data_IF_196452909285
#
_entry.id   IF_196452909285
#
_cell.length_a   1.000
_cell.length_b   1.000
_cell.length_c   1.000
_cell.angle_alpha   90.00
_cell.angle_beta   90.00
_cell.angle_gamma   90.00
#
_symmetry.space_group_name_H-M   'P 1'
#
loop_
_entity.id
_entity.type
_entity.pdbx_description
1 polymer ?
#
# COMPACT_ATOMS: atom_id res chain seq x y z
N UNK A 1 3.59 8.75 -31.82
CA UNK A 1 3.95 10.57 -31.41
C UNK A 1 5.08 10.82 -30.72
N UNK A 2 6.26 12.15 -31.43
CA UNK A 2 7.07 12.43 -31.20
C UNK A 2 6.95 13.39 -29.74
N UNK A 3 6.58 13.12 -28.66
CA UNK A 3 6.53 14.25 -27.68
C UNK A 3 7.26 13.69 -25.96
N UNK A 4 8.44 14.06 -26.06
CA UNK A 4 8.67 13.90 -24.50
C UNK A 4 7.59 14.49 -23.71
N UNK A 5 7.37 13.36 -22.36
CA UNK A 5 6.07 13.49 -21.61
C UNK A 5 7.11 14.64 -20.40
N UNK A 6 5.82 15.16 -20.09
CA UNK A 6 5.98 16.18 -18.99
C UNK A 6 5.96 15.22 -17.88
N UNK A 7 6.46 15.61 -16.59
CA UNK A 7 7.05 14.72 -15.18
C UNK A 7 7.02 15.18 -14.24
N UNK A 8 5.85 14.88 -13.03
CA UNK A 8 5.62 15.57 -11.49
C UNK A 8 6.30 14.55 -10.98
N UNK A 9 6.95 15.34 -10.52
CA UNK A 9 7.79 14.52 -9.00
C UNK A 9 7.31 14.89 -7.77
N UNK A 10 6.81 14.02 -7.49
CA UNK A 10 5.91 13.99 -5.68
C UNK A 10 6.74 13.91 -4.71
N UNK A 11 7.98 13.09 -4.93
CA UNK A 11 8.97 12.73 -3.65
C UNK A 11 8.52 11.70 -3.23
N UNK A 12 9.33 11.26 -1.78
CA UNK A 12 8.86 9.51 -1.72
C UNK A 12 7.86 9.97 -0.92
N UNK A 13 6.34 9.06 -1.74
CA UNK A 13 5.40 8.64 -1.01
C UNK A 13 5.32 6.94 -1.13
N UNK A 14 3.72 6.64 -0.43
CA UNK A 14 3.60 5.28 -0.48
C UNK A 14 2.99 4.83 -2.18
N UNK A 15 3.40 3.52 -2.10
CA UNK A 15 2.85 3.16 -3.53
C UNK A 15 1.21 2.95 -3.83
N UNK A 16 -0.20 2.92 -2.99
CA UNK A 16 -1.21 3.79 -2.91
C UNK A 16 -1.07 5.43 -3.01
N UNK A 17 -0.52 6.19 -2.80
CA UNK A 17 -0.34 7.46 -3.08
C UNK A 17 -0.11 7.53 -4.32
N UNK A 18 0.91 7.36 -4.84
CA UNK A 18 1.31 7.16 -6.10
C UNK A 18 0.08 6.87 -7.36
N UNK A 19 -0.83 5.52 -7.01
CA UNK A 19 -1.88 4.77 -7.50
C UNK A 19 -3.26 6.27 -7.44
N UNK A 20 -2.89 6.53 -6.43
CA UNK A 20 -4.04 7.84 -6.09
C UNK A 20 -3.52 9.39 -6.79
N UNK A 21 -2.48 9.66 -6.56
CA UNK A 21 -2.20 10.91 -7.63
C UNK A 21 -2.24 10.79 -8.97
N UNK A 22 -1.73 9.53 -9.78
CA UNK A 22 -1.77 9.53 -10.93
C UNK A 22 -3.49 9.85 -11.77
N UNK A 23 -4.54 9.47 -10.53
CA UNK A 23 -5.76 9.38 -11.19
C UNK A 23 -6.14 11.33 -10.77
N UNK A 24 -6.07 11.84 -9.81
CA UNK A 24 -6.22 12.76 -8.99
C UNK A 24 -5.19 14.23 -10.01
N UNK A 25 -4.46 13.44 -10.24
CA UNK A 25 -3.45 14.46 -11.09
C UNK A 25 -3.85 14.32 -12.65
N UNK A 26 -4.81 13.73 -13.11
CA UNK A 26 -4.94 13.02 -14.67
C UNK A 26 -4.11 12.49 -15.46
N UNK A 27 -3.12 11.97 -14.66
CA UNK A 27 -1.37 11.67 -15.25
C UNK A 27 -2.13 10.55 -16.42
N UNK A 28 -1.32 10.34 -17.54
CA UNK A 28 -1.43 9.12 -18.81
C UNK A 28 -0.42 7.66 -18.08
N UNK A 29 0.05 8.32 -16.80
CA UNK A 29 0.60 6.98 -16.33
C UNK A 29 2.10 7.45 -14.82
N UNK A 30 1.28 6.59 -13.90
CA UNK A 30 2.22 6.56 -12.43
C UNK A 30 3.44 5.73 -12.69
N UNK A 31 4.24 6.43 -12.36
CA UNK A 31 5.71 5.64 -11.87
C UNK A 31 5.81 5.37 -10.42
N UNK A 32 6.62 4.40 -9.46
CA UNK A 32 6.69 3.95 -8.89
C UNK A 32 8.48 3.77 -8.66
N UNK A 33 9.28 4.14 -7.82
CA UNK A 33 10.88 3.45 -8.31
C UNK A 33 11.02 2.96 -6.68
N UNK A 34 10.98 1.84 -6.67
CA UNK A 34 11.13 0.75 -4.69
C UNK A 34 11.56 -0.73 -4.70
N UNK A 35 11.85 -0.41 -3.74
CA UNK A 35 12.39 -1.99 -3.14
C UNK A 35 11.48 -2.85 -2.67
N UNK A 36 10.84 -2.23 -2.27
CA UNK A 36 9.05 -2.75 -1.61
C UNK A 36 9.89 -3.10 -0.41
N UNK A 37 9.72 -4.35 0.12
CA UNK A 37 10.05 -5.28 1.14
C UNK A 37 11.19 -5.93 1.09
N UNK A 38 11.91 -5.61 0.14
CA UNK A 38 13.15 -5.71 -0.26
C UNK A 38 14.34 -5.06 0.34
N UNK A 39 15.94 -5.17 0.09
CA UNK A 39 16.85 -4.15 0.72
C UNK A 39 16.81 -3.49 -0.44
N UNK A 40 17.84 -2.59 0.23
CA UNK A 40 17.95 -1.35 -0.94
C UNK A 40 18.32 -1.33 -2.24
N UNK A 41 19.39 -2.13 -2.63
CA UNK A 41 19.53 -2.72 -3.85
C UNK A 41 18.80 -3.61 -5.04
N UNK A 42 17.79 -3.98 -4.38
CA UNK A 42 16.58 -5.20 -4.88
C UNK A 42 15.57 -3.66 -5.66
N UNK A 43 15.78 -2.63 -5.80
CA UNK A 43 15.13 -1.82 -6.52
C UNK A 43 13.79 -1.91 -7.73
N UNK A 44 12.90 -1.70 -7.89
CA UNK A 44 12.02 -2.36 -8.71
C UNK A 44 11.43 -1.10 -9.59
N UNK A 45 10.43 -1.08 -10.30
CA UNK A 45 9.67 -0.34 -10.66
C UNK A 45 8.19 -0.88 -11.33
N UNK A 46 7.29 -0.13 -10.42
CA UNK A 46 5.63 -0.47 -10.86
C UNK A 46 4.95 0.65 -11.40
N UNK A 47 4.38 0.24 -12.60
CA UNK A 47 3.72 1.38 -13.30
C UNK A 47 2.07 1.48 -13.39
N UNK A 48 1.55 2.29 -12.85
CA UNK A 48 -0.15 2.35 -12.73
C UNK A 48 -0.81 3.18 -13.72
N UNK A 49 -1.65 2.93 -13.96
CA UNK A 49 -2.29 3.52 -15.36
C UNK A 49 -3.70 4.73 -15.45
N UNK A 50 -4.03 5.24 -15.63
CA UNK A 50 -4.59 6.78 -15.74
C UNK A 50 -5.76 6.23 -14.60
N UNK A 51 -6.30 5.74 -14.65
CA UNK A 51 -7.32 4.58 -13.90
C UNK A 51 -6.49 4.53 -11.98
N UNK A 52 -5.56 4.62 -12.08
CA UNK A 52 -4.79 4.07 -11.41
C UNK A 52 -4.21 2.66 -10.06
N UNK A 53 -5.02 1.91 -11.01
CA UNK A 53 -3.97 0.40 -11.04
C UNK A 53 -3.30 0.30 -11.96
N UNK A 54 -2.51 -1.23 -11.17
CA UNK A 54 -1.13 -1.60 -12.32
C UNK A 54 -1.59 -2.14 -13.70
N UNK A 55 -0.56 -1.65 -14.41
CA UNK A 55 -1.11 -2.10 -15.73
C UNK A 55 -0.67 -3.40 -15.62
N UNK A 56 -1.59 -4.18 -16.96
CA UNK A 56 -1.43 -5.64 -17.32
C UNK A 56 -0.37 -6.10 -17.53
N UNK A 57 0.29 -7.46 -17.24
CA UNK A 57 0.99 -7.90 -17.65
C UNK A 57 1.44 -8.33 -18.90
N UNK A 58 0.52 -7.99 -19.87
CA UNK A 58 0.58 -8.04 -21.53
C UNK A 58 0.87 -6.66 -21.69
N UNK A 59 0.53 -5.47 -21.43
CA UNK A 59 1.29 -4.33 -21.39
C UNK A 59 2.91 -3.90 -20.86
N UNK A 60 2.94 -4.70 -19.13
CA UNK A 60 4.14 -4.41 -19.23
C UNK A 60 5.44 -5.58 -19.94
N UNK A 61 4.88 -6.28 -20.62
CA UNK A 61 5.69 -7.05 -21.39
C UNK A 61 6.03 -6.56 -22.93
N UNK A 62 4.67 -5.63 -23.23
CA UNK A 62 5.04 -5.09 -24.48
C UNK A 62 6.00 -4.08 -24.42
N UNK A 63 6.01 -3.00 -22.78
CA UNK A 63 6.79 -2.20 -22.67
C UNK A 63 8.33 -2.90 -22.82
N UNK A 64 8.74 -3.77 -22.15
CA UNK A 64 9.98 -4.78 -22.14
C UNK A 64 10.53 -4.92 -23.37
N UNK A 65 9.76 -5.45 -24.13
CA UNK A 65 10.15 -5.44 -25.71
C UNK A 65 10.55 -4.29 -26.62
N UNK A 66 9.87 -2.91 -26.09
CA UNK A 66 10.18 -2.07 -26.25
C UNK A 66 11.61 -1.25 -25.80
N UNK A 67 11.85 -1.59 -24.40
CA UNK A 67 13.27 -1.47 -24.04
C UNK A 67 14.31 -1.91 -24.53
N UNK A 68 14.21 -2.98 -25.23
CA UNK A 68 15.98 -3.71 -26.09
C UNK A 68 16.15 -3.49 -27.43
N UNK A 69 14.31 -2.49 -28.28
CA UNK A 69 14.23 -2.09 -29.18
C UNK A 69 15.36 -0.88 -29.19
N UNK A 70 16.16 -0.34 -30.42
CA UNK A 70 16.38 0.88 -30.85
C UNK A 70 15.10 1.90 -31.27
N UNK A 71 15.74 2.70 -29.68
CA UNK A 71 14.24 3.79 -29.99
C UNK A 71 15.24 4.95 -30.17
N UNK A 72 16.15 4.90 -30.89
CA UNK A 72 16.86 6.56 -31.29
C UNK A 72 15.54 7.47 -32.49
N UNK A 73 15.43 6.67 -33.16
CA UNK A 73 14.44 7.21 -34.09
C UNK A 73 12.80 7.90 -33.46
N UNK A 74 12.48 7.00 -32.06
CA UNK A 74 11.37 7.48 -31.61
C UNK A 74 11.48 8.55 -30.61
N UNK A 75 13.09 9.66 -30.44
CA UNK A 75 13.50 10.18 -29.54
C UNK A 75 12.58 11.75 -29.84
N UNK A 76 12.45 12.35 -28.56
CA UNK A 76 12.32 13.80 -29.22
C UNK A 76 13.12 14.80 -29.41
N UNK A 77 12.71 15.60 -30.31
CA UNK A 77 13.85 16.57 -30.54
C UNK A 77 14.12 17.66 -29.50
N UNK A 78 15.25 18.84 -29.36
CA UNK A 78 15.17 19.16 -27.89
C UNK A 78 14.24 20.33 -28.33
N UNK A 79 13.55 20.95 -28.97
CA UNK A 79 12.43 21.64 -28.54
C UNK A 79 10.69 20.90 -28.19
N UNK A 80 11.44 19.91 -28.41
CA UNK A 80 9.86 18.35 -28.32
C UNK A 80 10.47 18.14 -26.56
N UNK A 81 11.21 18.44 -25.81
CA UNK A 81 11.70 17.74 -24.65
C UNK A 81 10.07 18.34 -23.43
N UNK A 82 10.04 17.36 -22.88
CA UNK A 82 8.63 17.69 -21.59
C UNK A 82 9.59 18.45 -20.55
N UNK A 83 8.96 18.22 -19.80
CA UNK A 83 9.46 19.28 -18.17
C UNK A 83 8.84 18.67 -16.60
N UNK A 84 9.70 18.52 -16.55
CA UNK A 84 10.23 18.22 -14.84
C UNK A 84 9.41 19.21 -14.09
N UNK A 85 8.33 18.84 -13.08
CA UNK A 85 7.65 20.07 -12.38
C UNK A 85 7.80 19.17 -10.79
N UNK A 86 8.16 19.65 -9.93
CA UNK A 86 7.54 19.05 -8.42
C UNK A 86 6.38 20.04 -8.04
N UNK A 87 5.84 18.69 -7.36
CA UNK A 87 4.14 19.01 -7.10
C UNK A 87 4.59 19.39 -5.64
N UNK A 88 3.87 20.48 -4.65
CA UNK A 88 4.00 20.38 -3.50
C UNK A 88 2.25 19.92 -3.27
N UNK A 89 2.26 20.14 -1.83
CA UNK A 89 1.02 19.66 -1.57
C UNK A 89 0.60 17.73 -1.33
N UNK A 90 1.83 17.36 -2.30
CA UNK A 90 0.89 16.14 -1.87
C UNK A 90 0.59 14.81 -1.56
N UNK A 91 1.36 14.93 0.06
CA UNK A 91 1.31 14.35 1.15
C UNK A 91 0.13 15.13 1.74
N UNK A 92 -0.70 16.29 1.92
CA UNK A 92 -1.40 16.55 2.45
C UNK A 92 -2.91 16.00 1.82
N UNK A 93 -2.84 16.01 0.09
CA UNK A 93 -3.69 15.11 -0.37
C UNK A 93 -4.04 13.97 -0.32
N UNK A 94 -2.66 13.00 0.57
CA UNK A 94 -2.84 11.38 0.18
C UNK A 94 -3.27 11.53 1.66
N UNK A 95 -3.08 12.20 2.94
CA UNK A 95 -3.09 12.14 3.84
C UNK A 95 -4.42 12.40 4.38
N UNK A 96 -5.61 13.53 3.57
CA UNK A 96 -6.47 13.77 3.37
C UNK A 96 -7.89 12.71 2.24
N UNK A 97 -6.80 11.96 1.68
CA UNK A 97 -7.10 11.01 1.00
C UNK A 97 -7.65 9.76 2.26
N UNK A 98 -6.29 9.24 2.60
CA UNK A 98 -6.47 8.22 3.93
C UNK A 98 -7.32 8.40 5.08
N UNK A 99 -7.71 9.35 5.47
CA UNK A 99 -8.54 9.79 6.77
C UNK A 99 -10.25 9.37 5.93
N UNK A 100 -9.88 10.11 4.63
CA UNK A 100 -11.87 9.70 4.44
C UNK A 100 -11.76 8.35 3.88
N UNK A 101 -11.34 7.09 4.09
CA UNK A 101 -11.55 5.74 4.36
C UNK A 101 -12.19 5.80 6.04
N UNK A 102 -12.71 6.72 6.91
CA UNK A 102 -12.77 6.39 8.33
C UNK A 102 -14.04 7.19 7.86
N UNK A 103 -15.13 6.91 8.19
CA UNK A 103 -16.22 7.66 9.37
C UNK A 103 -15.67 8.72 9.64
N UNK A 104 -16.72 10.02 9.09
CA UNK A 104 -16.29 11.24 10.00
C UNK A 104 -16.42 11.66 10.91
N UNK A 105 -16.99 10.88 11.99
CA UNK A 105 -17.14 11.21 13.69
C UNK A 105 -15.99 10.00 14.10
N UNK A 106 -15.50 9.48 13.45
CA UNK A 106 -14.74 7.79 13.56
C UNK A 106 -13.01 9.54 14.34
N UNK A 107 -12.69 8.87 15.71
CA UNK A 107 -11.93 9.60 15.85
C UNK A 107 -10.59 8.18 16.16
N UNK A 108 -9.07 8.67 16.76
CA UNK A 108 -8.28 7.63 17.35
C UNK A 108 -7.99 8.10 18.83
N UNK A 109 -8.87 9.13 19.61
CA UNK A 109 -8.60 9.94 20.59
C UNK A 109 -8.39 9.02 21.47
N UNK A 110 -7.81 8.50 22.25
CA UNK A 110 -7.02 7.89 23.01
C UNK A 110 -6.52 6.75 23.05
N UNK A 111 -6.18 6.41 21.81
CA UNK A 111 -5.48 5.59 21.33
C UNK A 111 -3.86 5.51 20.94
N UNK A 112 -3.39 4.95 21.85
CA UNK A 112 -1.56 5.32 21.74
C UNK A 112 -1.14 4.39 20.76
N UNK A 113 -0.31 4.47 19.75
CA UNK A 113 -0.07 3.87 18.28
C UNK A 113 1.43 3.65 18.26
N UNK A 114 2.03 2.68 17.94
CA UNK A 114 3.76 2.45 18.11
C UNK A 114 3.06 2.09 16.28
N UNK A 115 3.85 2.97 15.45
CA UNK A 115 3.90 2.71 13.99
C UNK A 115 5.46 2.47 13.65
N UNK A 116 5.60 1.54 12.36
CA UNK A 116 7.08 1.45 12.09
C UNK A 116 7.03 1.42 10.32
N UNK A 117 7.69 2.29 10.25
CA UNK A 117 7.54 2.95 8.66
C UNK A 117 8.48 2.15 7.68
N UNK A 118 9.82 1.23 8.54
CA UNK A 118 10.45 0.48 7.59
C UNK A 118 11.60 1.17 7.40
N UNK A 119 11.89 2.62 7.61
CA UNK A 119 12.36 3.97 7.21
C UNK A 119 12.25 3.92 5.61
N UNK A 120 10.98 3.88 4.99
CA UNK A 120 10.36 3.60 3.65
C UNK A 120 9.57 4.81 3.54
N UNK A 121 8.52 4.84 2.15
CA UNK A 121 8.21 5.65 1.86
C UNK A 121 6.86 6.18 2.75
N UNK A 122 6.54 5.94 3.40
CA UNK A 122 5.39 6.09 4.47
C UNK A 122 6.11 6.93 5.85
N UNK A 123 7.24 7.34 5.75
CA UNK A 123 8.19 7.89 7.01
C UNK A 123 7.22 8.81 7.49
N UNK A 124 6.78 10.16 6.83
CA UNK A 124 6.16 10.93 7.23
C UNK A 124 4.54 10.88 6.98
N UNK A 125 4.05 10.41 6.35
CA UNK A 125 2.40 10.73 5.90
C UNK A 125 1.99 9.50 6.94
N UNK A 126 2.48 8.14 7.48
CA UNK A 126 1.60 7.49 7.64
C UNK A 126 1.66 7.81 9.62
N UNK A 127 2.54 8.19 9.97
CA UNK A 127 2.57 9.26 12.04
C UNK A 127 1.57 10.24 11.36
N UNK A 128 1.33 11.26 10.36
CA UNK A 128 0.74 12.39 10.65
C UNK A 128 -0.49 12.45 9.75
N UNK A 129 -1.13 10.95 9.71
CA UNK A 129 -2.75 10.36 9.48
C UNK A 129 -2.81 10.19 10.96
N UNK A 130 -2.45 9.21 11.41
CA UNK A 130 -2.58 8.76 12.71
C UNK A 130 -2.57 9.93 13.72
N UNK A 131 -1.85 11.13 13.40
CA UNK A 131 -1.96 11.89 14.82
C UNK A 131 -2.77 12.76 14.44
N UNK A 132 -3.33 13.04 13.05
CA UNK A 132 -4.33 13.90 12.37
C UNK A 132 -5.51 13.27 12.93
N UNK A 133 -5.87 12.34 13.24
CA UNK A 133 -6.92 11.17 13.87
C UNK A 133 -7.06 11.41 15.14
N UNK A 134 -6.05 11.82 15.47
CA UNK A 134 -6.41 11.97 17.48
C UNK A 134 -5.84 10.71 18.17
N UNK A 135 -4.75 10.23 17.40
CA UNK A 135 -3.75 8.85 17.93
C UNK A 135 -2.51 9.61 18.77
N UNK A 136 -2.09 9.34 20.31
CA UNK A 136 -0.98 9.27 20.11
C UNK A 136 0.12 8.67 19.58
N UNK A 137 0.98 9.23 18.65
CA UNK A 137 1.54 8.17 17.99
C UNK A 137 2.99 8.07 18.39
N UNK A 138 3.50 6.86 18.55
CA UNK A 138 5.16 6.66 18.62
C UNK A 138 5.84 5.71 17.45
N UNK A 139 6.21 6.48 16.51
CA UNK A 139 7.04 6.42 15.60
C UNK A 139 8.36 5.43 15.08
N UNK A 140 8.23 4.50 14.94
CA UNK A 140 10.20 4.03 14.45
C UNK A 140 10.20 3.88 13.22
N UNK A 141 11.66 3.94 12.55
CA UNK A 141 11.70 3.23 10.87
C UNK A 141 11.21 4.76 10.08
N UNK A 142 11.82 6.32 11.00
CA UNK A 142 10.96 6.78 10.18
C UNK A 142 12.34 8.16 9.76
N UNK A 143 13.71 7.53 9.80
CA UNK A 143 15.38 8.26 9.64
C UNK A 143 15.41 7.80 8.16
N UNK A 144 15.12 7.43 7.28
CA UNK A 144 15.30 6.93 6.06
C UNK A 144 16.79 7.70 5.66
N UNK A 145 17.73 6.62 5.25
CA UNK A 145 18.94 6.94 4.80
C UNK A 145 19.45 6.88 3.21
N UNK A 146 18.57 6.46 2.75
CA UNK A 146 19.00 5.74 1.10
C UNK A 146 19.32 4.32 1.02
N UNK A 147 19.65 3.59 2.09
CA UNK A 147 20.58 2.34 2.40
C UNK A 147 19.92 1.40 3.11
N UNK A 148 19.03 1.99 4.42
CA UNK A 148 18.36 1.50 5.21
C UNK A 148 16.77 0.79 5.70
N UNK A 149 16.59 0.93 4.19
CA UNK A 149 14.59 0.75 4.00
C UNK A 149 14.97 -0.66 3.96
N UNK A 150 13.74 -0.97 4.63
CA UNK A 150 13.30 -2.66 5.58
C UNK A 150 14.74 -3.32 6.36
N UNK A 151 15.38 -2.38 6.73
CA UNK A 151 16.56 -3.00 7.84
C UNK A 151 16.44 -3.22 9.16
N UNK A 152 16.31 -4.71 9.31
CA UNK A 152 15.45 -5.14 10.28
C UNK A 152 14.64 -4.10 11.34
N UNK A 153 13.85 -3.76 10.20
CA UNK A 153 12.36 -3.35 10.71
C UNK A 153 11.16 -3.56 9.44
N UNK A 154 10.03 -3.10 9.61
CA UNK A 154 8.56 -3.14 8.97
C UNK A 154 8.34 -4.32 9.00
N UNK A 155 7.45 -4.57 8.32
CA UNK A 155 5.86 -5.88 8.33
C UNK A 155 7.10 -6.88 8.10
N UNK A 156 8.13 -6.83 7.36
CA UNK A 156 9.30 -7.85 7.18
C UNK A 156 10.04 -8.69 8.35
N UNK A 157 10.35 -7.45 9.41
CA UNK A 157 10.89 -8.18 10.55
C UNK A 157 10.04 -7.29 11.81
N UNK A 158 9.16 -7.25 12.11
CA UNK A 158 8.19 -6.84 13.61
C UNK A 158 9.01 -6.83 14.34
N UNK A 159 9.92 -7.36 15.02
CA UNK A 159 10.61 -7.20 16.23
C UNK A 159 10.57 -6.28 17.10
N UNK A 160 11.51 -5.44 16.14
CA UNK A 160 11.68 -4.35 17.07
C UNK A 160 9.96 -3.21 17.57
N UNK A 161 9.19 -3.23 16.30
CA UNK A 161 7.92 -2.52 16.59
C UNK A 161 7.30 -3.64 17.87
N UNK A 162 6.61 -5.08 18.19
CA UNK A 162 6.49 -5.57 19.03
C UNK A 162 7.58 -5.51 20.23
N UNK A 163 8.26 -5.28 20.63
CA UNK A 163 9.10 -4.68 21.79
C UNK A 163 8.70 -3.36 22.31
N UNK A 164 8.61 -2.33 21.37
CA UNK A 164 8.65 -0.68 21.48
C UNK A 164 6.86 -0.80 21.62
N UNK A 165 5.72 -1.67 21.10
CA UNK A 165 4.64 -1.95 21.65
C UNK A 165 4.23 -2.12 23.23
N UNK A 166 4.98 -2.81 23.70
CA UNK A 166 5.00 -3.27 25.15
C UNK A 166 5.74 -2.48 26.01
N UNK A 167 7.13 -1.76 25.35
CA UNK A 167 7.61 -1.02 26.04
C UNK A 167 6.74 0.28 25.97
N UNK A 168 5.92 0.71 25.38
CA UNK A 168 5.15 2.39 25.61
C UNK A 168 4.15 1.99 25.78
N UNK A 169 3.58 1.01 26.09
CA UNK A 169 2.40 0.33 26.20
C UNK A 169 1.23 0.69 25.20
N UNK A 170 1.21 0.62 24.30
CA UNK A 170 0.56 0.98 22.98
C UNK A 170 -0.30 0.00 22.94
N UNK A 171 -1.31 0.82 22.38
CA UNK A 171 -2.80 -0.35 22.27
C UNK A 171 -2.95 -1.06 21.09
N UNK A 172 -1.75 -0.74 20.15
CA UNK A 172 -2.02 -1.33 18.72
C UNK A 172 -0.25 -0.58 18.03
N UNK A 173 0.25 -1.89 17.59
CA UNK A 173 1.49 -1.60 16.83
C UNK A 173 1.05 -1.74 15.49
N UNK A 174 1.81 -0.74 14.43
CA UNK A 174 1.27 -0.92 13.12
C UNK A 174 2.65 -1.21 12.22
N UNK A 175 2.88 -2.32 11.56
CA UNK A 175 4.29 -1.65 10.69
C UNK A 175 3.77 -2.37 8.96
N UNK A 176 4.80 -1.08 8.66
CA UNK A 176 4.55 -1.22 6.97
C UNK A 176 5.71 -1.60 6.54
N UNK A 177 5.87 -2.27 5.33
CA UNK A 177 7.01 -1.89 4.24
C UNK A 177 7.38 -0.88 3.83
N UNK A 178 8.65 -1.27 3.07
CA UNK A 178 9.29 0.03 2.46
C UNK A 178 8.80 1.15 1.69
N UNK A 179 7.28 0.65 0.93
CA UNK A 179 6.62 1.38 0.09
C UNK A 179 5.02 1.41 0.81
N UNK A 180 4.90 0.73 1.46
CA UNK A 180 3.79 0.94 2.67
C UNK A 180 2.40 0.08 1.63
N UNK A 181 2.71 -0.86 0.72
CA UNK A 181 1.66 -1.00 0.26
C UNK A 181 1.60 -2.86 0.70
N UNK A 182 2.01 -2.80 2.14
CA UNK A 182 1.62 -3.97 3.10
C UNK A 182 1.53 -3.43 4.16
N UNK A 183 0.67 -4.13 5.18
CA UNK A 183 0.21 -3.61 6.84
C UNK A 183 0.42 -4.74 7.51
N UNK A 184 1.09 -5.45 8.55
CA UNK A 184 0.82 -5.86 9.54
C UNK A 184 0.88 -5.36 11.42
N UNK A 185 -0.33 -5.83 11.43
CA UNK A 185 -0.38 -5.42 12.97
C UNK A 185 0.09 -6.33 14.02
N UNK A 186 -0.11 -5.95 15.31
CA UNK A 186 0.77 -6.20 16.58
C UNK A 186 -0.30 -5.55 18.10
N UNK A 187 -0.63 -6.98 18.36
CA UNK A 187 -1.83 -6.31 19.56
C UNK A 187 -0.72 -5.51 21.12
N UNK A 188 -1.61 -5.41 21.91
CA UNK A 188 -1.17 -4.71 23.26
C UNK A 188 -0.01 -5.83 23.79
N UNK A 189 -0.17 -6.99 23.48
CA UNK A 189 0.75 -7.58 24.07
C UNK A 189 2.13 -7.95 23.47
N UNK A 190 2.27 -7.21 21.85
CA UNK A 190 3.39 -7.69 21.33
C UNK A 190 3.23 -8.88 20.46
N UNK A 191 2.16 -9.06 20.55
CA UNK A 191 2.15 -10.73 19.68
C UNK A 191 1.45 -10.26 18.37
N UNK A 192 1.64 -10.94 17.22
CA UNK A 192 1.69 -10.21 15.88
C UNK A 192 0.28 -10.97 15.20
N UNK A 193 -0.36 -10.11 14.59
CA UNK A 193 -1.78 -10.28 13.82
C UNK A 193 -1.36 -10.45 12.06
N UNK A 194 -1.42 -11.52 11.97
CA UNK A 194 -1.27 -11.47 10.69
C UNK A 194 -2.36 -11.60 9.43
N UNK A 195 -2.31 -11.24 8.29
CA UNK A 195 -2.96 -10.73 7.30
C UNK A 195 -4.35 -11.30 7.13
N UNK A 196 -4.32 -12.93 7.37
CA UNK A 196 -5.42 -13.83 7.56
C UNK A 196 -6.81 -13.39 8.50
N UNK A 197 -5.86 -12.78 9.84
CA UNK A 197 -6.97 -12.96 11.03
C UNK A 197 -7.61 -11.11 10.50
N UNK A 198 -6.80 -10.36 9.96
CA UNK A 198 -7.35 -9.03 9.53
C UNK A 198 -8.12 -8.69 9.03
N UNK A 199 -7.79 -10.18 7.52
CA UNK A 199 -9.08 -9.89 6.42
C UNK A 199 -10.13 -10.66 7.04
N UNK A 200 -10.26 -11.12 8.16
CA UNK A 200 -11.23 -12.08 8.75
C UNK A 200 -11.43 -11.18 9.66
N UNK A 201 -11.41 -9.83 10.47
CA UNK A 201 -11.83 -8.84 11.27
C UNK A 201 -12.55 -8.07 10.27
N UNK A 202 -11.83 -7.60 9.41
CA UNK A 202 -12.34 -6.94 8.35
C UNK A 202 -14.17 -7.24 7.71
N UNK A 203 -13.82 -8.79 7.04
CA UNK A 203 -14.92 -9.18 6.95
C UNK A 203 -16.51 -9.64 7.13
N UNK A 204 -15.46 -9.80 8.88
CA UNK A 204 -16.98 -9.86 10.04
C UNK A 204 -17.73 -8.60 10.06
N UNK A 205 -16.80 -7.49 10.38
CA UNK A 205 -17.15 -6.18 10.98
C UNK A 205 -17.99 -5.81 9.74
N UNK A 206 -17.77 -6.03 8.37
CA UNK A 206 -18.25 -5.18 7.28
C UNK A 206 -19.34 -6.17 6.98
N UNK A 207 -19.40 -7.85 7.30
CA UNK A 207 -20.32 -8.51 6.89
C UNK A 207 -22.28 -7.62 8.19
N UNK A 208 -21.51 -7.46 9.15
CA UNK A 208 -22.59 -7.49 10.10
C UNK A 208 -22.90 -5.93 10.01
N UNK A 209 -22.06 -4.83 9.66
CA UNK A 209 -22.55 -3.42 9.23
C UNK A 209 -23.69 -3.50 7.85
N UNK A 210 -23.74 -4.71 6.86
CA UNK A 210 -24.17 -4.95 5.64
C UNK A 210 -23.65 -4.23 4.34
N UNK A 211 -22.06 -3.64 4.56
CA UNK A 211 -20.83 -3.05 3.75
C UNK A 211 -20.49 -4.29 2.95
N UNK A 212 -20.21 -5.25 3.23
CA UNK A 212 -19.59 -6.51 2.62
C UNK A 212 -20.42 -6.81 1.00
N UNK A 213 -19.68 -6.22 -0.03
CA UNK A 213 -20.15 -6.72 -1.05
C UNK A 213 -19.92 -7.82 -1.66
N UNK A 214 -20.56 -8.69 -2.72
CA UNK A 214 -20.69 -9.78 -3.27
C UNK A 214 -20.90 -11.06 -1.77
N UNK A 215 -20.79 -10.59 -0.58
CA UNK A 215 -21.33 -11.83 -0.27
C UNK A 215 -19.98 -12.21 0.40
N UNK A 216 -18.92 -11.92 0.38
CA UNK A 216 -17.24 -12.31 0.25
C UNK A 216 -16.09 -11.76 -0.08
N UNK A 217 -15.28 -12.14 0.20
CA UNK A 217 -13.61 -11.43 0.24
C UNK A 217 -12.90 -12.33 -0.81
N UNK A 218 -11.86 -11.69 -1.51
CA UNK A 218 -10.87 -12.36 -2.11
C UNK A 218 -9.55 -12.51 -1.49
N UNK A 219 -8.50 -13.95 -1.55
CA UNK A 219 -7.30 -14.36 -0.90
C UNK A 219 -6.81 -14.63 -1.94
N UNK A 220 -5.70 -14.77 -1.51
CA UNK A 220 -4.89 -16.06 -2.75
C UNK A 220 -5.28 -17.08 -2.00
N UNK A 221 -4.33 -18.19 -3.22
CA UNK A 221 -3.95 -19.03 -2.80
C UNK A 221 -3.27 -19.91 -1.52
N UNK A 222 -2.30 -18.40 -0.77
CA UNK A 222 -1.40 -19.04 0.59
C UNK A 222 -2.31 -18.33 2.00
N UNK A 223 -3.57 -17.75 1.66
CA UNK A 223 -4.30 -18.04 2.94
C UNK A 223 -4.52 -19.07 3.25
N UNK A 224 -4.70 -19.41 4.80
CA UNK A 224 -4.39 -20.32 5.52
C UNK A 224 -6.11 -20.79 5.79
N UNK A 225 -6.00 -22.43 6.25
CA UNK A 225 -7.66 -23.33 6.04
C UNK A 225 -8.15 -22.13 7.52
N UNK A 226 -7.89 -21.46 8.14
CA UNK A 226 -8.38 -21.29 9.58
C UNK A 226 -9.36 -20.10 8.63
N UNK A 227 -8.46 -19.27 7.98
CA UNK A 227 -9.26 -18.38 7.77
C UNK A 227 -10.99 -18.58 6.83
N UNK A 228 -10.27 -19.67 5.57
CA UNK A 228 -11.83 -20.59 5.07
C UNK A 228 -12.67 -20.83 5.82
N UNK A 229 -11.98 -21.39 6.94
CA UNK A 229 -13.42 -22.41 8.26
C UNK A 229 -13.96 -21.15 8.78
N UNK A 230 -13.73 -20.15 9.46
CA UNK A 230 -13.94 -18.94 9.83
C UNK A 230 -15.17 -18.53 8.96
N UNK A 231 -14.97 -17.73 7.60
CA UNK A 231 -15.27 -17.18 7.06
C UNK A 231 -16.59 -18.37 6.79
N UNK A 232 -16.39 -19.48 6.43
CA UNK A 232 -17.31 -20.47 5.77
C UNK A 232 -18.30 -20.16 6.96
N UNK A 233 -17.94 -20.35 8.56
CA UNK A 233 -19.14 -20.61 9.84
C UNK A 233 -19.61 -19.14 9.39
N UNK A 234 -19.37 -18.40 8.84
CA UNK A 234 -20.34 -16.42 9.02
C UNK A 234 -20.80 -16.74 7.84
N UNK A 235 -20.65 -17.35 7.13
CA UNK A 235 -21.70 -17.65 5.51
C UNK A 235 -20.91 -16.94 4.23
N UNK A 236 -19.91 -16.58 4.73
CA UNK A 236 -18.86 -15.50 4.33
C UNK A 236 -18.35 -16.23 3.01
N UNK A 237 -17.90 -16.12 1.79
CA UNK A 237 -17.58 -16.50 0.69
C UNK A 237 -15.83 -15.85 0.81
N UNK A 238 -15.28 -17.08 0.25
CA UNK A 238 -13.45 -16.87 0.24
C UNK A 238 -13.10 -16.89 -1.44
N UNK A 239 -13.31 -16.53 -2.22
CA UNK A 239 -12.78 -16.48 -3.52
C UNK A 239 -11.15 -16.57 -3.21
N UNK A 240 -10.25 -17.42 -4.15
CA UNK A 240 -8.99 -17.32 -3.98
C UNK A 240 -8.14 -16.96 -5.49
N UNK A 241 -7.48 -16.51 -5.37
CA UNK A 241 -6.57 -16.13 -6.91
C UNK A 241 -4.87 -16.67 -6.35
N UNK A 242 -4.24 -16.28 -7.84
CA UNK A 242 -2.84 -16.65 -7.39
C UNK A 242 -2.12 -15.31 -6.97
N UNK A 243 -0.79 -15.96 -6.44
CA UNK A 243 -0.07 -14.63 -5.56
C UNK A 243 0.25 -13.42 -6.20
N UNK A 244 -0.38 -12.17 -5.51
CA UNK A 244 0.19 -11.24 -6.10
C UNK A 244 -1.16 -9.68 -6.01
N UNK A 245 -1.15 -9.09 -5.48
CA UNK A 245 -2.01 -8.25 -5.24
C UNK A 245 -2.82 -7.89 -5.94
N UNK A 246 -2.36 -7.58 -7.57
CA UNK A 246 -2.67 -7.26 -8.56
C UNK A 246 -4.17 -8.38 -9.04
N UNK A 247 -3.58 -9.70 -9.19
CA UNK A 247 -4.68 -10.94 -9.40
C UNK A 247 -6.03 -10.56 -7.95
N UNK A 248 -5.71 -9.94 -6.90
CA UNK A 248 -6.84 -9.84 -6.07
C UNK A 248 -7.47 -8.75 -6.38
N UNK A 249 -6.73 -7.57 -6.65
CA UNK A 249 -7.44 -6.41 -6.96
C UNK A 249 -8.50 -7.04 -8.39
N UNK A 250 -7.79 -7.14 -9.51
CA UNK A 250 -8.59 -7.75 -10.45
C UNK A 250 -9.73 -8.64 -10.48
N UNK A 251 -9.60 -9.67 -9.49
CA UNK A 251 -10.63 -10.61 -9.20
C UNK A 251 -11.75 -9.26 -8.79
N UNK A 252 -11.45 -8.80 -7.75
CA UNK A 252 -12.61 -8.02 -6.64
C UNK A 252 -12.96 -7.16 -7.89
N UNK A 253 -12.49 -6.48 -8.74
CA UNK A 253 -13.22 -5.01 -9.74
C UNK A 253 -14.00 -6.08 -10.75
N UNK A 254 -13.69 -7.10 -11.37
CA UNK A 254 -14.45 -7.92 -12.16
C UNK A 254 -15.90 -9.04 -11.51
N UNK A 255 -15.73 -9.17 -9.88
CA UNK A 255 -16.84 -9.87 -9.51
C UNK A 255 -17.48 -8.73 -8.31
N UNK A 256 -17.31 -8.05 -8.18
CA UNK A 256 -17.86 -6.85 -7.29
C UNK A 256 -17.62 -6.74 -5.71
N UNK A 257 -16.28 -7.67 -5.47
CA UNK A 257 -16.02 -7.82 -4.45
C UNK A 257 -15.32 -6.09 -3.60
N UNK A 258 -15.43 -6.19 -2.82
CA UNK A 258 -14.88 -4.90 -2.24
C UNK A 258 -13.66 -4.98 -0.76
N UNK A 259 -13.97 -5.90 -0.36
CA UNK A 259 -12.50 -6.73 0.44
C UNK A 259 -12.01 -8.13 -0.03
N UNK A 260 -10.08 -7.71 0.36
CA UNK A 260 -9.66 -8.96 -0.10
C UNK A 260 -8.34 -8.09 0.31
N UNK A 261 -6.97 -8.94 -0.28
CA UNK A 261 -5.96 -9.15 0.56
C UNK A 261 -4.63 -10.74 0.32
N UNK A 262 -3.51 -10.49 1.14
CA UNK A 262 -3.29 -11.19 1.28
C UNK A 262 -2.76 -11.71 2.86
N UNK A 263 -1.97 -12.78 3.15
CA UNK A 263 -2.08 -13.02 4.37
C UNK A 263 -0.41 -12.50 5.23
N UNK A 264 0.40 -12.25 4.01
CA UNK A 264 1.81 -11.18 3.99
C UNK A 264 1.82 -9.80 3.78
N UNK A 265 0.37 -9.21 4.57
CA UNK A 265 0.05 -8.15 4.55
C UNK A 265 -0.38 -6.90 3.48
#
# INVERSE_FOLDING_TARGET
YKRQVDVFLVGPMPTPAVAMLTRSLRCDIGVMISASHNPFEDNGIKLFGPDGYKLSDELERQIELLIEEDLSRRLATSNELGRAKRIDGVHDRYIEFAKRTLPKDFTLDGLRVAIDCANGAAYKVAPEVLWELGAEVVAIGVEPNGVNINLNCGSTNPVALSAKVREVRADIGIALDGDADRVLIVDEHGDIVDGDQLMAVIAESWADEGRLAAGGIVATIMSNLGLERFLSGKGIELARTKVGDRYVVEHMREHGYNVGGEQSG
#
